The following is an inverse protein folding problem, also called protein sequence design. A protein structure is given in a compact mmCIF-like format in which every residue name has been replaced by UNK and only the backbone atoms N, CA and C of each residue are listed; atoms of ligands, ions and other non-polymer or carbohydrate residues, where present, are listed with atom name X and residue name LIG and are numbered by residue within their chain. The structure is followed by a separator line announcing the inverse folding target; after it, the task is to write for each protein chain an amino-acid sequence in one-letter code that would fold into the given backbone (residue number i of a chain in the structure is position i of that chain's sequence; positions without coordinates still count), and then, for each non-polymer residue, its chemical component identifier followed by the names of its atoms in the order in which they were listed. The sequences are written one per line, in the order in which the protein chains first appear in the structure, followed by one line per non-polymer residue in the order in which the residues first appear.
data_IF_203863033521
#
_entry.id   IF_203863033521
#
_cell.length_a   1.000
_cell.length_b   1.000
_cell.length_c   1.000
_cell.angle_alpha   90.00
_cell.angle_beta   90.00
_cell.angle_gamma   90.00
#
_symmetry.space_group_name_H-M   'P 1'
#
loop_
_entity.id
_entity.type
_entity.pdbx_description
1 polymer ?
#
# COMPACT_ATOMS: atom_id res chain seq x y z
N UNK A 1 10.71 -3.19 -24.96
CA UNK A 1 10.14 -2.90 -23.85
C UNK A 1 10.33 -2.79 -22.50
N UNK A 2 11.43 -2.84 -22.01
CA UNK A 2 11.98 -2.03 -21.15
C UNK A 2 12.51 -1.25 -20.57
N UNK A 3 12.54 -0.21 -21.81
CA UNK A 3 12.90 1.19 -21.40
C UNK A 3 11.95 2.27 -20.92
N UNK A 4 10.91 1.40 -20.07
CA UNK A 4 9.71 2.43 -19.34
C UNK A 4 9.70 2.50 -17.82
N UNK A 5 11.16 1.48 -17.19
CA UNK A 5 11.24 1.49 -15.51
C UNK A 5 12.35 2.09 -15.37
N UNK A 6 12.76 2.82 -14.44
CA UNK A 6 13.87 2.83 -13.68
C UNK A 6 14.48 1.41 -13.20
N UNK A 7 15.56 1.50 -13.16
CA UNK A 7 16.23 0.40 -13.08
C UNK A 7 16.71 0.73 -11.52
N UNK A 8 15.92 -0.51 -10.38
CA UNK A 8 16.07 -0.38 -9.10
C UNK A 8 17.53 -1.17 -8.73
N UNK A 9 18.45 -0.19 -8.17
CA UNK A 9 19.72 -0.52 -7.97
C UNK A 9 19.56 -0.67 -6.52
N UNK A 10 19.21 -2.18 -6.10
CA UNK A 10 19.11 -2.89 -4.95
C UNK A 10 20.57 -3.41 -5.09
N UNK A 11 21.49 -3.34 -4.79
CA UNK A 11 22.56 -4.57 -4.43
C UNK A 11 22.21 -5.85 -3.63
N UNK A 12 22.22 -6.85 -4.11
CA UNK A 12 21.66 -8.64 -3.55
C UNK A 12 22.62 -9.50 -3.51
N UNK A 13 24.00 -8.95 -3.96
CA UNK A 13 25.41 -9.74 -4.51
C UNK A 13 26.00 -9.88 -3.06
N UNK A 14 25.67 -10.77 -2.16
CA UNK A 14 26.20 -11.00 -0.86
C UNK A 14 26.46 -10.72 0.71
N UNK A 15 24.95 -10.31 0.91
CA UNK A 15 24.33 -10.05 2.34
C UNK A 15 24.16 -11.86 2.52
N UNK A 16 24.41 -12.28 3.54
CA UNK A 16 24.21 -13.42 4.41
C UNK A 16 22.32 -13.10 4.74
N UNK A 17 21.64 -13.53 3.83
CA UNK A 17 20.53 -13.79 4.76
C UNK A 17 20.29 -14.29 5.74
N UNK A 18 20.51 -13.91 6.69
CA UNK A 18 20.02 -14.36 8.24
C UNK A 18 19.17 -13.29 9.36
N UNK A 19 18.25 -13.73 9.19
CA UNK A 19 17.30 -12.83 9.59
C UNK A 19 15.64 -12.84 9.41
N UNK A 20 14.96 -12.94 10.19
CA UNK A 20 13.13 -12.65 9.77
C UNK A 20 13.08 -11.58 8.43
N UNK A 21 12.64 -12.13 7.64
CA UNK A 21 11.98 -10.86 6.64
C UNK A 21 11.39 -9.56 6.90
N UNK A 22 10.43 -9.84 8.15
CA UNK A 22 10.01 -8.50 8.74
C UNK A 22 10.87 -7.48 9.19
N UNK A 23 12.10 -8.04 10.04
CA UNK A 23 13.04 -7.57 10.97
C UNK A 23 13.89 -6.98 9.95
N UNK A 24 14.70 -7.20 8.94
CA UNK A 24 15.41 -6.95 7.72
C UNK A 24 14.67 -5.70 7.03
N UNK A 25 13.32 -5.82 6.71
CA UNK A 25 12.80 -4.92 5.85
C UNK A 25 13.02 -3.42 6.84
N UNK A 26 12.18 -3.74 8.20
CA UNK A 26 12.53 -2.52 9.41
C UNK A 26 13.50 -2.02 9.77
N UNK A 27 14.45 -2.67 9.28
CA UNK A 27 16.10 -2.27 9.86
C UNK A 27 16.33 -1.43 8.18
N UNK A 28 16.04 -1.66 7.16
CA UNK A 28 16.58 -1.12 5.50
C UNK A 28 15.73 -0.28 5.86
N UNK A 29 14.14 0.25 5.63
CA UNK A 29 13.59 0.91 5.58
C UNK A 29 13.04 1.63 7.25
N UNK A 30 13.54 1.54 8.15
CA UNK A 30 13.27 2.64 9.40
C UNK A 30 11.99 2.64 9.73
N UNK A 31 11.73 3.35 10.72
CA UNK A 31 10.42 3.63 11.53
C UNK A 31 9.39 4.76 9.87
N UNK A 32 9.60 4.67 8.90
CA UNK A 32 9.30 5.97 8.29
C UNK A 32 7.76 5.22 7.79
N UNK A 33 7.32 3.89 7.55
CA UNK A 33 6.29 3.87 7.09
C UNK A 33 5.37 3.35 8.41
N UNK A 34 5.66 3.42 9.77
CA UNK A 34 5.05 2.45 10.89
C UNK A 34 4.37 3.70 11.37
N UNK A 35 2.53 3.24 11.21
CA UNK A 35 1.63 3.84 12.07
C UNK A 35 1.16 3.31 13.10
N UNK A 36 0.62 4.32 14.10
CA UNK A 36 -0.33 3.75 15.24
C UNK A 36 -1.35 2.35 14.64
N UNK A 37 -1.76 2.83 13.69
CA UNK A 37 -2.80 1.75 13.53
C UNK A 37 -1.79 0.23 12.90
N UNK A 38 -1.10 0.00 12.45
CA UNK A 38 0.22 -0.61 12.00
C UNK A 38 0.65 -2.18 13.51
N UNK A 39 0.23 -1.03 14.80
CA UNK A 39 0.78 -2.22 15.98
C UNK A 39 -0.43 -2.45 16.68
N UNK A 40 -2.03 -2.15 16.21
CA UNK A 40 -3.31 -3.03 16.17
C UNK A 40 -3.40 -4.01 15.54
N UNK A 41 -2.87 -3.94 13.99
CA UNK A 41 -2.81 -4.97 13.34
C UNK A 41 -1.41 -6.13 13.54
N UNK A 42 -0.85 -5.61 13.82
CA UNK A 42 0.77 -6.51 14.13
C UNK A 42 0.09 -7.20 15.63
N UNK A 43 -0.48 -6.71 16.65
CA UNK A 43 -1.07 -7.37 17.40
C UNK A 43 -2.09 -8.23 17.47
N UNK A 44 -3.26 -8.06 16.73
CA UNK A 44 -4.16 -8.84 16.25
C UNK A 44 -3.71 -10.24 15.41
N UNK A 45 -2.60 -10.15 14.83
CA UNK A 45 -2.21 -11.50 13.84
C UNK A 45 -1.26 -12.24 15.21
N UNK A 46 -0.45 -11.85 15.89
CA UNK A 46 0.32 -12.17 16.72
C UNK A 46 -1.09 -13.48 17.29
N UNK A 47 -2.29 -12.61 17.48
CA UNK A 47 -3.17 -13.37 18.71
C UNK A 47 -3.54 -14.52 18.00
N UNK A 48 -4.31 -14.45 16.63
CA UNK A 48 -4.58 -15.17 15.78
C UNK A 48 -3.24 -16.55 15.12
N UNK A 49 -2.19 -15.84 15.08
CA UNK A 49 -1.13 -16.97 14.78
C UNK A 49 -1.22 -17.86 16.11
N UNK A 50 -1.19 -17.59 17.09
CA UNK A 50 -1.35 -18.60 18.22
C UNK A 50 -2.57 -19.68 18.43
N UNK A 51 -4.03 -18.90 17.98
CA UNK A 51 -5.10 -19.55 17.44
C UNK A 51 -4.95 -20.73 16.57
N UNK A 52 -4.27 -20.62 15.53
CA UNK A 52 -3.93 -21.42 14.28
C UNK A 52 -3.41 -22.22 14.60
N UNK A 53 -1.85 -21.89 15.37
CA UNK A 53 -1.12 -22.78 15.73
C UNK A 53 -1.91 -23.89 16.91
N UNK A 54 -2.87 -23.67 17.60
CA UNK A 54 -3.75 -24.06 18.19
C UNK A 54 -4.21 -25.28 17.71
N UNK A 55 -5.35 -24.87 17.03
CA UNK A 55 -6.16 -25.83 16.44
C UNK A 55 -5.16 -26.87 15.19
N UNK A 56 -3.78 -26.22 15.00
CA UNK A 56 -3.40 -27.03 13.91
C UNK A 56 -3.00 -28.15 14.96
N UNK A 57 -2.54 -27.94 16.31
CA UNK A 57 -2.00 -29.07 17.35
C UNK A 57 -2.82 -30.21 17.54
N UNK A 58 -4.52 -29.50 17.86
CA UNK A 58 -5.68 -30.13 18.19
C UNK A 58 -5.81 -31.10 17.03
N UNK A 59 -5.79 -30.65 15.27
CA UNK A 59 -5.99 -31.61 14.42
C UNK A 59 -4.78 -32.59 13.83
N UNK A 60 -3.87 -32.51 14.56
CA UNK A 60 -2.49 -33.49 14.46
C UNK A 60 -2.16 -33.56 15.69
N UNK A 61 -2.47 -34.29 16.63
CA UNK A 61 -2.00 -34.99 17.94
C UNK A 61 -0.76 -35.14 17.88
N UNK A 62 0.38 -34.54 18.58
CA UNK A 62 1.93 -34.60 18.31
C UNK A 62 1.77 -36.45 18.93
N UNK A 63 2.71 -37.03 17.83
CA UNK A 63 2.99 -38.48 17.74
C UNK A 63 4.64 -37.95 19.37
N UNK A 64 4.10 -38.80 19.67
CA UNK A 64 4.99 -38.48 20.80
C UNK A 64 6.77 -38.23 20.37
N UNK A 65 7.51 -36.89 20.42
CA UNK A 65 9.02 -36.90 20.57
C UNK A 65 9.54 -38.13 20.77
N UNK A 66 10.11 -39.13 19.81
CA UNK A 66 11.09 -40.12 20.02
C UNK A 66 12.15 -38.34 19.60
N UNK A 67 12.91 -38.33 20.64
CA UNK A 67 14.34 -37.59 20.65
C UNK A 67 14.93 -37.77 19.13
N UNK A 68 14.92 -36.86 18.26
CA UNK A 68 16.42 -37.11 17.50
C UNK A 68 18.07 -36.97 18.34
N UNK A 69 18.11 -37.90 18.79
CA UNK A 69 19.53 -38.20 19.07
C UNK A 69 20.60 -37.29 18.74
N UNK A 70 20.64 -35.92 18.69
CA UNK A 70 21.76 -34.98 18.86
C UNK A 70 22.77 -35.89 18.84
N UNK A 71 23.12 -36.74 17.44
CA UNK A 71 24.71 -36.76 17.56
C UNK A 71 25.31 -35.50 16.76
N UNK A 72 26.49 -35.09 17.62
CA UNK A 72 27.46 -34.21 17.00
C UNK A 72 28.30 -34.96 15.34
N UNK A 73 28.23 -33.66 14.37
CA UNK A 73 28.87 -34.40 13.01
C UNK A 73 30.07 -34.36 13.33
N UNK A 74 30.37 -35.45 13.86
CA UNK A 74 31.97 -36.83 14.00
C UNK A 74 31.96 -36.84 11.90
N UNK A 75 32.86 -36.96 11.62
CA UNK A 75 33.14 -36.95 10.24
C UNK A 75 33.36 -39.47 9.90
N UNK A 76 31.81 -39.55 9.67
CA UNK A 76 31.54 -40.58 9.24
C UNK A 76 32.00 -41.26 8.13
N UNK A 77 33.36 -41.90 8.36
CA UNK A 77 33.48 -42.57 7.14
C UNK A 77 32.74 -44.10 6.44
N UNK A 78 32.39 -44.25 5.40
CA UNK A 78 31.93 -45.16 4.60
C UNK A 78 32.05 -46.22 5.55
N UNK A 79 30.67 -46.61 6.09
CA UNK A 79 30.40 -48.56 6.31
C UNK A 79 28.74 -48.31 5.87
N UNK A 80 28.57 -49.48 5.60
CA UNK A 80 27.50 -49.91 4.68
C UNK A 80 26.64 -50.45 6.08
N UNK A 81 25.67 -50.04 6.99
CA UNK A 81 24.66 -50.36 7.86
C UNK A 81 23.16 -50.58 6.86
N UNK A 82 22.68 -52.00 6.27
CA UNK A 82 21.67 -52.27 5.72
C UNK A 82 20.37 -52.32 6.37
N UNK A 83 19.54 -51.37 6.24
CA UNK A 83 18.15 -51.06 6.42
C UNK A 83 16.96 -52.83 6.61
N UNK A 84 17.89 -53.45 7.30
CA UNK A 84 16.88 -55.16 7.26
C UNK A 84 15.50 -55.06 7.98
N UNK A 85 14.77 -54.19 6.87
CA UNK A 85 13.00 -54.29 7.57
C UNK A 85 11.91 -54.53 6.34
N UNK A 86 12.32 -55.07 5.08
CA UNK A 86 11.76 -55.36 3.88
C UNK A 86 11.95 -56.55 2.36
N UNK A 87 13.18 -57.35 3.24
CA UNK A 87 13.68 -58.16 1.75
C UNK A 87 13.27 -59.42 2.52
N UNK A 88 11.87 -59.88 1.93
CA UNK A 88 11.53 -60.85 1.62
C UNK A 88 9.78 -60.86 1.51
N UNK A 89 9.31 -60.61 0.55
CA UNK A 89 8.33 -60.56 -0.19
C UNK A 89 8.28 -61.08 -1.64
N UNK A 90 8.05 -62.52 -2.20
CA UNK A 90 8.67 -62.93 -3.25
C UNK A 90 8.28 -62.15 -4.50
N UNK A 91 9.30 -61.64 -5.35
CA UNK A 91 8.91 -60.90 -6.51
C UNK A 91 8.37 -61.41 -7.70
N UNK A 92 6.77 -61.77 -7.34
CA UNK A 92 6.00 -61.91 -8.79
C UNK A 92 6.24 -61.23 -9.69
N UNK A 93 7.34 -62.04 -11.21
CA UNK A 93 7.20 -61.46 -12.04
C UNK A 93 6.23 -60.74 -12.88
N UNK A 94 5.77 -60.01 -12.42
CA UNK A 94 3.90 -59.65 -12.96
C UNK A 94 4.60 -59.22 -14.62
N UNK A 95 3.78 -60.24 -15.54
CA UNK A 95 4.54 -59.12 -17.00
C UNK A 95 4.86 -57.62 -16.96
N UNK A 96 5.49 -57.17 -17.32
CA UNK A 96 5.73 -55.65 -17.65
C UNK A 96 5.20 -54.81 -18.25
N UNK A 97 3.81 -55.63 -19.01
CA UNK A 97 3.06 -54.70 -19.43
C UNK A 97 2.06 -53.97 -18.51
N UNK A 98 1.90 -52.32 -18.12
CA UNK A 98 0.67 -52.31 -17.25
C UNK A 98 -0.39 -52.84 -17.59
N UNK A 99 -1.23 -53.03 -16.60
CA UNK A 99 -2.43 -53.19 -16.74
C UNK A 99 -3.61 -52.85 -17.38
N UNK A 100 -4.33 -53.21 -18.24
CA UNK A 100 -5.65 -52.26 -18.58
C UNK A 100 -5.97 -51.16 -17.98
N UNK A 101 -6.45 -51.88 -16.31
CA UNK A 101 -7.30 -50.60 -15.78
C UNK A 101 -6.64 -49.46 -15.25
N UNK A 102 -5.09 -50.10 -15.06
CA UNK A 102 -3.95 -48.72 -14.98
C UNK A 102 -3.99 -47.67 -15.89
N UNK A 103 -3.73 -48.51 -17.20
CA UNK A 103 -3.46 -47.37 -18.29
C UNK A 103 -5.54 -46.51 -18.47
N UNK A 104 -6.01 -47.08 -18.55
CA UNK A 104 -7.50 -46.47 -18.83
C UNK A 104 -7.42 -45.46 -17.05
N UNK A 105 -7.16 -45.83 -15.87
CA UNK A 105 -7.29 -44.81 -15.08
C UNK A 105 -6.09 -43.36 -14.84
N UNK A 106 -4.97 -44.22 -15.82
CA UNK A 106 -4.07 -42.85 -16.46
C UNK A 106 -4.58 -42.23 -17.52
N UNK A 107 -5.31 -42.49 -18.42
CA UNK A 107 -6.03 -41.73 -19.20
C UNK A 107 -7.05 -40.87 -18.89
N UNK A 108 -8.26 -41.39 -17.87
CA UNK A 108 -8.72 -40.43 -16.71
C UNK A 108 -8.46 -39.20 -16.26
N UNK A 109 -7.22 -39.61 -15.91
CA UNK A 109 -6.65 -38.42 -14.53
C UNK A 109 -5.93 -37.83 -15.76
N UNK A 110 -5.27 -38.13 -16.69
CA UNK A 110 -4.44 -37.29 -17.29
C UNK A 110 -5.50 -36.04 -17.94
N UNK A 111 -6.86 -36.51 -18.18
CA UNK A 111 -7.82 -35.81 -19.21
C UNK A 111 -8.35 -34.60 -18.20
N UNK A 112 -8.22 -35.29 -16.69
CA UNK A 112 -9.06 -34.55 -15.92
C UNK A 112 -8.01 -33.44 -14.97
N UNK A 113 -6.80 -33.60 -15.31
CA UNK A 113 -5.41 -32.74 -15.36
C UNK A 113 -5.27 -31.66 -16.26
N UNK A 114 -5.72 -32.19 -17.34
CA UNK A 114 -5.15 -31.10 -18.85
C UNK A 114 -6.41 -30.34 -18.71
N UNK A 115 -8.12 -30.44 -18.11
CA UNK A 115 -9.27 -29.73 -18.12
C UNK A 115 -8.46 -28.72 -16.84
N UNK A 116 -8.23 -29.50 -15.52
CA UNK A 116 -7.67 -28.52 -15.02
C UNK A 116 -6.73 -27.20 -15.03
N UNK A 117 -5.63 -27.75 -15.93
CA UNK A 117 -4.68 -26.75 -16.09
C UNK A 117 -5.04 -26.11 -17.04
N UNK A 118 -6.25 -26.35 -17.94
CA UNK A 118 -6.89 -25.62 -18.82
C UNK A 118 -7.75 -24.22 -18.49
N UNK A 119 -8.38 -24.77 -17.51
CA UNK A 119 -9.30 -24.05 -16.64
C UNK A 119 -8.60 -22.73 -15.84
N UNK A 120 -7.34 -23.32 -14.74
CA UNK A 120 -5.96 -22.56 -14.17
C UNK A 120 -5.39 -21.17 -15.20
N UNK A 121 -5.05 -21.73 -16.28
CA UNK A 121 -4.70 -20.93 -17.49
C UNK A 121 -5.23 -20.12 -17.85
N UNK A 122 -6.84 -20.36 -18.06
CA UNK A 122 -7.29 -19.37 -18.62
C UNK A 122 -7.91 -18.08 -17.64
N UNK A 123 -8.04 -18.94 -15.85
CA UNK A 123 -8.00 -17.76 -14.71
C UNK A 123 -6.39 -17.03 -14.93
N UNK A 124 -5.67 -17.37 -15.07
CA UNK A 124 -4.24 -16.71 -15.25
C UNK A 124 -4.36 -15.69 -16.03
N UNK A 125 -4.45 -16.00 -17.19
CA UNK A 125 -4.86 -15.58 -18.16
C UNK A 125 -5.85 -13.83 -18.22
N UNK A 126 -6.69 -14.32 -17.44
CA UNK A 126 -8.01 -13.72 -16.77
C UNK A 126 -7.33 -12.48 -15.76
N UNK A 127 -6.75 -12.73 -14.76
CA UNK A 127 -6.29 -12.39 -13.70
C UNK A 127 -4.94 -11.13 -14.80
N UNK A 128 -4.30 -11.48 -15.27
CA UNK A 128 -3.10 -10.52 -16.23
C UNK A 128 -4.17 -9.58 -16.84
N UNK A 129 -5.31 -9.50 -17.19
CA UNK A 129 -5.73 -8.89 -18.33
C UNK A 129 -6.37 -7.81 -17.75
N UNK A 130 -7.31 -8.22 -16.45
CA UNK A 130 -7.67 -7.63 -15.85
C UNK A 130 -6.49 -6.61 -14.77
N UNK A 131 -5.77 -7.17 -14.30
CA UNK A 131 -4.61 -6.25 -13.86
C UNK A 131 -3.78 -5.14 -14.78
N UNK A 132 -3.41 -5.39 -16.21
CA UNK A 132 -3.31 -4.59 -17.03
C UNK A 132 -4.14 -3.52 -17.09
N UNK A 133 -5.82 -4.17 -17.72
CA UNK A 133 -7.06 -2.99 -17.37
C UNK A 133 -6.55 -2.06 -16.27
N UNK A 134 -6.83 -2.68 -14.95
CA UNK A 134 -6.68 -1.77 -13.70
C UNK A 134 -5.60 -1.06 -14.19
N UNK A 135 -4.13 -1.18 -14.35
CA UNK A 135 -3.37 -0.26 -14.66
C UNK A 135 -3.67 0.65 -15.21
N UNK A 136 -4.10 0.75 -16.74
CA UNK A 136 -4.34 1.61 -17.56
C UNK A 136 -5.96 2.78 -16.88
N UNK A 137 -6.80 1.92 -16.78
CA UNK A 137 -8.08 2.73 -15.74
C UNK A 137 -7.18 3.76 -14.59
N UNK A 138 -5.93 3.11 -13.45
CA UNK A 138 -5.31 3.59 -12.26
C UNK A 138 -4.78 4.99 -13.72
N UNK A 139 -3.82 4.92 -14.64
CA UNK A 139 -3.36 6.44 -14.94
C UNK A 139 -3.97 7.31 -16.07
N UNK A 140 -5.25 6.51 -16.32
CA UNK A 140 -6.34 7.13 -16.52
C UNK A 140 -6.86 8.27 -15.97
N UNK A 141 -7.47 7.73 -14.85
CA UNK A 141 -7.96 8.48 -13.66
C UNK A 141 -7.35 9.39 -12.97
N UNK A 142 -5.80 9.04 -12.70
CA UNK A 142 -4.51 10.23 -12.11
C UNK A 142 -4.47 11.21 -12.93
N UNK A 143 -4.04 10.89 -14.28
CA UNK A 143 -4.15 12.06 -15.09
C UNK A 143 -5.24 13.31 -15.47
N UNK A 144 -6.52 12.00 -15.93
CA UNK A 144 -7.93 13.11 -15.52
C UNK A 144 -7.67 13.61 -14.11
N UNK A 145 -7.58 13.67 -13.14
CA UNK A 145 -7.75 14.04 -11.97
C UNK A 145 -6.57 15.03 -11.96
N UNK A 146 -5.36 15.15 -12.04
CA UNK A 146 -4.36 15.87 -12.01
C UNK A 146 -4.69 17.23 -12.80
N UNK A 147 -5.38 17.08 -14.41
CA UNK A 147 -5.71 17.85 -15.64
C UNK A 147 -6.73 18.93 -14.53
N UNK A 148 -7.80 18.21 -13.93
CA UNK A 148 -8.60 18.80 -12.99
C UNK A 148 -8.69 19.83 -12.28
N UNK A 149 -7.91 19.11 -11.48
CA UNK A 149 -7.16 20.10 -9.99
C UNK A 149 -6.06 20.54 -10.89
N UNK A 150 -4.79 20.63 -11.63
CA UNK A 150 -4.46 22.09 -12.64
C UNK A 150 -5.43 23.03 -13.17
N UNK A 151 -6.78 22.86 -13.99
CA UNK A 151 -7.46 23.49 -14.14
C UNK A 151 -8.44 24.12 -13.16
N UNK A 152 -8.54 23.63 -11.99
CA UNK A 152 -9.43 24.14 -10.92
C UNK A 152 -8.55 25.56 -10.43
N UNK A 153 -7.27 24.88 -10.31
CA UNK A 153 -6.06 25.83 -9.44
C UNK A 153 -6.06 27.20 -10.34
N UNK A 154 -5.58 26.68 -11.76
CA UNK A 154 -5.88 27.73 -12.98
C UNK A 154 -6.97 28.59 -12.63
N UNK A 155 -8.32 28.38 -12.68
CA UNK A 155 -9.14 29.08 -12.18
C UNK A 155 -9.47 29.66 -11.29
N UNK A 156 -9.24 29.15 -9.71
CA UNK A 156 -8.96 30.04 -8.41
C UNK A 156 -7.81 30.60 -8.63
N UNK A 157 -6.92 31.06 -9.43
CA UNK A 157 -6.13 32.06 -9.61
C UNK A 157 -6.55 32.86 -10.52
N UNK A 158 -7.05 33.20 -11.21
CA UNK A 158 -8.21 33.62 -12.18
C UNK A 158 -8.91 34.28 -11.38
N UNK A 159 -9.86 34.08 -10.82
CA UNK A 159 -10.74 34.21 -9.74
C UNK A 159 -9.96 35.15 -8.57
N UNK A 160 -8.97 34.63 -8.35
CA UNK A 160 -8.35 35.49 -6.84
C UNK A 160 -7.57 36.51 -7.14
N UNK A 161 -7.27 36.79 -8.66
CA UNK A 161 -6.89 38.07 -9.46
C UNK A 161 -7.37 39.02 -9.25
N UNK A 162 -8.77 38.23 -10.18
CA UNK A 162 -9.78 39.52 -10.62
C UNK A 162 -10.51 40.09 -9.14
N UNK A 163 -10.71 38.69 -7.79
CA UNK A 163 -10.97 39.76 -6.62
C UNK A 163 -10.14 41.06 -6.29
N UNK A 164 -8.85 40.35 -6.22
CA UNK A 164 -8.04 41.19 -6.10
C UNK A 164 -8.00 42.72 -6.78
N UNK A 165 -7.74 42.34 -8.22
CA UNK A 165 -7.74 43.77 -9.10
C UNK A 165 -8.83 44.70 -8.79
N UNK A 166 -10.38 43.88 -8.75
CA UNK A 166 -11.73 44.45 -8.58
C UNK A 166 -11.64 45.36 -7.11
N UNK A 167 -11.14 44.19 -6.47
CA UNK A 167 -11.30 45.00 -4.94
C UNK A 167 -10.25 46.07 -4.66
N UNK A 168 -9.01 46.22 -5.09
CA UNK A 168 -8.69 47.54 -5.82
C UNK A 168 -9.02 48.49 -6.64
N UNK A 169 -10.10 48.37 -7.50
CA UNK A 169 -10.38 49.36 -8.05
C UNK A 169 -11.98 50.05 -7.59
N UNK A 170 -12.52 49.35 -6.13
CA UNK A 170 -13.76 49.48 -5.87
C UNK A 170 -13.91 50.38 -4.76
N UNK A 171 -14.70 51.29 -4.81
CA UNK A 171 -14.92 52.28 -3.46
C UNK A 171 -13.71 52.94 -3.22
N UNK A 172 -13.98 53.46 -2.05
CA UNK A 172 -12.75 54.59 -1.28
C UNK A 172 -12.21 53.24 -0.37
N UNK A 173 -10.64 53.99 -0.29
CA UNK A 173 -9.86 53.11 0.76
C UNK A 173 -10.23 52.30 1.88
N UNK A 174 -11.15 53.36 2.25
CA UNK A 174 -11.75 53.06 3.92
C UNK A 174 -12.99 52.12 3.70
N UNK A 175 -13.85 51.68 2.61
CA UNK A 175 -14.32 50.81 1.99
C UNK A 175 -13.47 49.33 2.29
N UNK A 176 -12.47 49.32 1.59
CA UNK A 176 -11.32 48.04 1.22
C UNK A 176 -11.10 47.61 2.63
N UNK A 177 -10.38 48.85 3.33
CA UNK A 177 -9.73 48.53 4.80
C UNK A 177 -11.06 47.94 5.58
N UNK A 178 -12.28 48.02 5.80
CA UNK A 178 -13.34 47.44 6.02
C UNK A 178 -13.87 45.87 5.84
N UNK A 179 -13.81 45.76 4.41
CA UNK A 179 -13.92 44.61 4.29
C UNK A 179 -12.26 43.81 5.00
N UNK A 180 -11.45 43.89 4.65
CA UNK A 180 -10.37 43.06 5.20
C UNK A 180 -10.75 43.33 6.35
N UNK A 181 -11.03 44.15 7.37
CA UNK A 181 -11.20 44.10 9.11
C UNK A 181 -12.33 42.74 9.16
N UNK A 182 -13.12 42.62 8.44
CA UNK A 182 -14.26 41.52 8.25
C UNK A 182 -13.67 40.44 8.21
N UNK A 183 -12.85 40.48 6.88
CA UNK A 183 -12.41 39.23 6.75
C UNK A 183 -11.61 38.42 7.63
N UNK A 184 -10.58 39.29 8.07
CA UNK A 184 -9.42 39.06 9.23
C UNK A 184 -9.95 38.46 10.57
N UNK A 185 -11.46 38.97 10.64
CA UNK A 185 -12.04 37.99 11.84
C UNK A 185 -11.43 39.02 13.07
N UNK A 186 -12.12 38.20 14.06
CA UNK A 186 -11.25 38.41 15.24
C UNK A 186 -9.95 37.39 15.77
N UNK A 187 -9.10 37.91 15.69
CA UNK A 187 -7.83 37.19 16.03
C UNK A 187 -7.63 36.50 17.43
N UNK A 188 -6.93 35.99 17.79
CA UNK A 188 -6.80 35.18 18.78
C UNK A 188 -7.40 35.86 20.51
N UNK A 189 -6.44 36.75 20.13
CA UNK A 189 -6.27 37.86 21.15
C UNK A 189 -7.53 38.80 21.42
N UNK A 190 -8.31 37.62 21.84
CA UNK A 190 -9.78 38.42 22.30
C UNK A 190 -9.84 39.78 23.35
N UNK A 191 -8.86 39.56 24.48
CA UNK A 191 -8.30 40.67 25.19
C UNK A 191 -8.55 42.12 24.89
N UNK A 192 -8.30 42.51 23.63
CA UNK A 192 -8.39 43.77 23.06
C UNK A 192 -9.61 44.31 22.44
N UNK A 193 -10.60 44.86 23.15
CA UNK A 193 -12.19 45.63 22.20
C UNK A 193 -12.00 46.02 21.16
N UNK A 194 -12.19 46.04 19.67
CA UNK A 194 -11.83 46.56 18.28
C UNK A 194 -13.16 46.93 18.23
N UNK A 195 -14.33 47.05 19.17
CA UNK A 195 -15.54 47.43 18.55
C UNK A 195 -15.60 49.08 18.77
N UNK A 196 -15.07 49.72 18.89
CA UNK A 196 -15.19 51.18 18.67
C UNK A 196 -14.20 51.61 17.56
N UNK A 197 -13.09 50.67 16.92
CA UNK A 197 -11.99 50.90 16.05
C UNK A 197 -13.19 50.30 14.51
N UNK A 198 -14.01 49.32 14.69
CA UNK A 198 -14.70 49.23 13.52
C UNK A 198 -15.68 50.02 13.59
N UNK A 199 -16.79 50.73 15.00
CA UNK A 199 -17.23 51.42 14.59
C UNK A 199 -16.92 52.85 14.24
N UNK A 200 -15.39 52.86 14.51
CA UNK A 200 -15.09 54.36 13.26
C UNK A 200 -15.22 53.92 11.65
N UNK A 201 -14.36 53.13 11.40
CA UNK A 201 -14.09 52.29 10.20
C UNK A 201 -15.84 52.17 9.46
N UNK A 202 -16.95 51.70 10.36
CA UNK A 202 -17.63 52.01 9.51
C UNK A 202 -18.45 53.66 9.53
N UNK A 203 -17.63 54.81 9.89
CA UNK A 203 -18.47 55.91 10.19
C UNK A 203 -17.69 56.37 8.86
N UNK A 204 -16.23 55.70 8.49
CA UNK A 204 -15.25 56.03 7.39
C UNK A 204 -16.01 55.66 5.81
N UNK A 205 -16.65 54.38 5.99
CA UNK A 205 -17.06 54.08 4.66
C UNK A 205 -17.97 54.54 3.95
N UNK A 206 -17.89 54.29 3.07
CA UNK A 206 -18.32 55.54 1.82
C UNK A 206 -17.99 57.22 1.74
N UNK A 207 -17.33 57.51 2.80
CA UNK A 207 -17.07 59.15 2.87
C UNK A 207 -16.08 59.34 1.50
N UNK A 208 -15.93 60.40 0.49
CA UNK A 208 -14.81 60.84 -0.42
C UNK A 208 -14.19 61.90 -0.16
N UNK A 209 -14.54 62.76 1.42
CA UNK A 209 -14.26 63.60 1.47
C UNK A 209 -13.30 63.27 3.11
N UNK A 210 -12.62 62.26 3.20
CA UNK A 210 -12.01 61.98 4.04
C UNK A 210 -10.66 61.67 3.94
N UNK A 211 -9.52 62.46 4.70
CA UNK A 211 -8.06 62.12 4.63
C UNK A 211 -7.92 60.65 3.79
N UNK A 212 -7.10 60.19 2.93
CA UNK A 212 -6.37 58.78 2.38
C UNK A 212 -7.97 58.07 1.80
N UNK A 213 -9.07 58.81 1.36
CA UNK A 213 -10.41 58.34 0.68
C UNK A 213 -9.97 57.85 -0.55
N UNK A 214 -9.12 58.27 -1.89
CA UNK A 214 -8.82 58.34 -3.05
C UNK A 214 -7.84 57.31 -3.17
N UNK A 215 -6.87 57.12 -2.22
CA UNK A 215 -6.06 56.21 -2.49
C UNK A 215 -4.72 57.51 -2.37
N UNK A 216 -3.41 56.70 -2.67
CA UNK A 216 -2.27 57.42 -2.61
C UNK A 216 -1.87 57.41 -4.35
N UNK A 217 -2.77 58.79 -4.66
CA UNK A 217 -2.03 59.28 -6.24
C UNK A 217 -0.32 59.32 -5.70
N UNK A 218 0.30 58.41 -6.24
CA UNK A 218 2.02 58.76 -7.30
C UNK A 218 0.99 59.57 -8.71
#
# INVERSE_FOLDING_TARGET
MADKFPEIDVDTTGQDIEGDFFSREKELVGSEFQTEQDSAVLAESEADEDHEIQDFKDQFPEVGEAEPAAQDPEPVSEDDEEFEGFSSAPQTTVPQGESEPLKEWKARRELEIEEREKANSKKKADIIAAAQQSIDDFYDNHNNKKEEQAKQVLKEQEEFLEKRDGFLKRGTLWDRVNELVEDAGEGADSSRDKSRFKGLLTKLKGKENVPGAGGYAS
#
